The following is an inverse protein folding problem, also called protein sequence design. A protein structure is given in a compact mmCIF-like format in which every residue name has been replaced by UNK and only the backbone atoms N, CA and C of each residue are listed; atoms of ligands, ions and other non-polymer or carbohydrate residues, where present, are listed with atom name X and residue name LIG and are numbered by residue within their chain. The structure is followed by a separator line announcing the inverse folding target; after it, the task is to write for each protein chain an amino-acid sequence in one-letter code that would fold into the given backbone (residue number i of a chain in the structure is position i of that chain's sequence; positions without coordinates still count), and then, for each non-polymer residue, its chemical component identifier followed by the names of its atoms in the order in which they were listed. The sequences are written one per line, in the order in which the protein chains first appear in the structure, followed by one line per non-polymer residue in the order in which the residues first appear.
data_IF_405461134918
#
_entry.id   IF_405461134918
#
_cell.length_a   1.000
_cell.length_b   1.000
_cell.length_c   1.000
_cell.angle_alpha   90.00
_cell.angle_beta   90.00
_cell.angle_gamma   90.00
#
_symmetry.space_group_name_H-M   'P 1'
#
loop_
_entity.id
_entity.type
_entity.pdbx_description
1 polymer ?
#
# COMPACT_ATOMS: atom_id res chain seq x y z
N UNK A 1 7.79 -2.45 19.04
CA UNK A 1 6.61 -2.18 18.06
C UNK A 1 6.68 -2.95 16.93
N UNK A 2 5.55 -3.59 16.45
CA UNK A 2 5.48 -4.20 15.62
C UNK A 2 5.85 -3.51 14.25
N UNK A 3 6.68 -4.29 13.40
CA UNK A 3 6.91 -3.75 12.01
C UNK A 3 7.02 -4.56 10.94
N UNK A 4 6.31 -4.10 9.56
CA UNK A 4 5.92 -5.03 8.83
C UNK A 4 6.67 -4.14 7.62
N UNK A 5 7.21 -4.72 6.64
CA UNK A 5 8.07 -4.92 5.66
C UNK A 5 7.32 -5.31 4.33
N UNK A 6 7.10 -5.03 3.28
CA UNK A 6 6.87 -4.89 1.72
C UNK A 6 7.65 -4.11 0.82
N UNK A 7 7.72 -5.14 -0.20
CA UNK A 7 8.56 -5.04 -1.67
C UNK A 7 7.55 -5.05 -2.83
N UNK A 8 8.22 -4.69 -3.92
CA UNK A 8 7.48 -5.21 -5.13
C UNK A 8 8.87 -6.47 -5.28
N UNK A 9 7.84 -7.25 -6.21
CA UNK A 9 8.51 -8.11 -7.20
C UNK A 9 9.54 -7.82 -7.95
N UNK A 10 9.97 -6.84 -8.19
CA UNK A 10 11.41 -6.08 -9.09
C UNK A 10 12.20 -5.38 -8.01
N UNK A 11 12.30 -5.42 -6.37
CA UNK A 11 12.65 -4.86 -5.55
C UNK A 11 12.82 -3.64 -5.76
N UNK A 12 12.70 -2.83 -6.51
CA UNK A 12 12.36 -1.12 -6.93
C UNK A 12 11.97 -0.28 -5.90
N UNK A 13 10.75 -0.95 -4.98
CA UNK A 13 9.86 -0.06 -4.64
C UNK A 13 9.81 -1.25 -3.13
N UNK A 14 10.25 -0.49 -1.56
CA UNK A 14 10.27 -1.10 -0.83
C UNK A 14 9.69 -0.08 0.18
N UNK A 15 9.13 -0.71 1.38
CA UNK A 15 8.26 0.25 2.51
C UNK A 15 8.14 -0.51 3.84
N UNK A 16 8.30 0.14 4.64
CA UNK A 16 7.81 -0.13 6.37
C UNK A 16 6.73 0.15 6.80
N UNK A 17 5.93 -0.55 7.82
CA UNK A 17 4.61 0.13 7.71
C UNK A 17 4.97 -0.01 9.53
N UNK A 18 4.45 0.75 10.75
CA UNK A 18 4.98 0.73 11.88
C UNK A 18 3.33 -0.02 12.21
N UNK A 19 3.55 -0.90 12.91
CA UNK A 19 1.98 -1.01 13.07
C UNK A 19 2.03 -2.76 13.00
N UNK A 20 0.73 -3.10 13.91
CA UNK A 20 0.53 -5.01 14.00
C UNK A 20 0.03 -5.70 12.72
N UNK A 21 0.62 -6.92 12.43
CA UNK A 21 -0.40 -7.40 11.41
C UNK A 21 -1.91 -7.39 11.26
N UNK A 22 -2.99 -7.14 10.60
CA UNK A 22 -4.45 -7.20 10.89
C UNK A 22 -4.55 -8.28 10.93
N UNK A 23 -6.05 -8.68 11.60
CA UNK A 23 -6.60 -10.02 11.91
C UNK A 23 -7.24 -10.15 10.78
N UNK A 24 -7.51 -8.92 10.20
CA UNK A 24 -8.80 -9.02 8.96
C UNK A 24 -8.75 -8.28 8.08
N UNK A 25 -8.81 -8.12 7.07
CA UNK A 25 -8.61 -7.20 5.85
C UNK A 25 -9.47 -7.27 4.76
N UNK A 26 -9.73 -5.92 3.99
CA UNK A 26 -10.87 -5.70 2.92
C UNK A 26 -10.56 -5.89 1.84
N UNK A 27 -11.44 -6.75 1.02
CA UNK A 27 -11.63 -7.52 -0.39
C UNK A 27 -12.95 -6.04 -0.95
N UNK A 28 -12.35 -5.11 -1.54
CA UNK A 28 -13.05 -4.38 -2.16
C UNK A 28 -13.10 -4.74 -3.77
N UNK A 29 -14.96 -4.75 -3.68
CA UNK A 29 -15.34 -4.86 -5.16
C UNK A 29 -15.62 -3.62 -6.37
N UNK A 30 -15.17 -2.48 -6.24
CA UNK A 30 -15.17 -1.60 -7.54
C UNK A 30 -14.39 -2.42 -8.34
N UNK A 31 -14.43 -1.65 -9.76
CA UNK A 31 -13.95 -2.16 -10.53
C UNK A 31 -12.60 -1.74 -11.33
N UNK A 32 -12.16 -0.89 -10.33
CA UNK A 32 -11.01 -0.63 -10.18
C UNK A 32 -9.71 -1.86 -9.26
N UNK A 33 -10.27 -2.22 -7.68
CA UNK A 33 -9.97 -3.15 -7.06
C UNK A 33 -10.14 -4.47 -7.15
N UNK A 34 -11.35 -4.45 -8.19
CA UNK A 34 -11.66 -5.85 -8.46
C UNK A 34 -10.67 -6.73 -9.74
N UNK A 35 -10.59 -5.45 -10.34
CA UNK A 35 -9.48 -5.81 -11.88
C UNK A 35 -8.00 -5.84 -10.72
N UNK A 36 -7.68 -5.44 -9.86
CA UNK A 36 -5.97 -5.12 -9.31
C UNK A 36 -5.88 -6.53 -8.13
N UNK A 37 -6.92 -7.13 -7.85
CA UNK A 37 -7.05 -8.18 -6.73
C UNK A 37 -6.43 -8.45 -5.37
N UNK A 38 -6.27 -7.20 -5.21
CA UNK A 38 -5.34 -7.22 -4.16
C UNK A 38 -6.33 -7.36 -2.91
N UNK A 39 -5.61 -7.33 -1.31
CA UNK A 39 -6.57 -7.28 -0.10
C UNK A 39 -5.85 -5.91 0.56
N UNK A 40 -6.70 -5.24 1.47
CA UNK A 40 -6.75 -3.85 1.89
C UNK A 40 -6.21 -3.77 3.45
N UNK A 41 -5.29 -3.32 3.99
CA UNK A 41 -5.11 -3.09 5.33
C UNK A 41 -4.69 -1.87 5.57
N UNK A 42 -5.43 -0.81 6.18
CA UNK A 42 -5.22 0.27 6.41
C UNK A 42 -4.52 0.85 7.91
N UNK A 43 -3.61 1.75 7.74
CA UNK A 43 -2.76 2.88 8.62
C UNK A 43 -2.68 4.12 8.19
N UNK A 44 -2.81 4.54 9.39
CA UNK A 44 -2.68 5.94 9.23
C UNK A 44 -1.21 6.50 8.52
N UNK A 45 -0.84 8.07 7.96
CA UNK A 45 0.39 8.28 6.73
C UNK A 45 0.93 8.12 7.91
N UNK A 46 1.18 8.69 9.13
CA UNK A 46 2.84 8.50 10.03
C UNK A 46 2.97 7.32 9.95
N UNK A 47 1.93 6.43 9.43
CA UNK A 47 2.53 4.64 10.02
C UNK A 47 3.55 4.06 8.81
N UNK A 48 3.67 5.02 7.62
CA UNK A 48 3.85 4.47 6.48
C UNK A 48 5.20 4.71 5.94
N UNK A 49 6.03 4.15 5.68
CA UNK A 49 7.28 5.04 5.50
C UNK A 49 8.06 4.06 4.27
N UNK A 50 8.37 4.90 3.06
CA UNK A 50 9.24 4.35 1.74
C UNK A 50 10.09 3.99 1.88
N UNK A 51 11.07 3.21 1.83
CA UNK A 51 12.71 3.08 2.28
C UNK A 51 13.11 3.03 0.39
N UNK A 52 12.76 3.26 -0.04
CA UNK A 52 13.80 3.14 -1.41
C UNK A 52 13.22 5.05 -2.12
N UNK A 53 14.31 5.27 -2.91
CA UNK A 53 14.10 6.78 -3.73
C UNK A 53 12.46 6.65 -4.11
N UNK A 54 12.30 7.80 -4.16
CA UNK A 54 10.86 8.27 -4.32
C UNK A 54 10.68 8.24 -6.39
N UNK A 55 11.45 8.51 -6.97
CA UNK A 55 11.33 7.95 -8.03
C UNK A 55 11.32 6.85 -8.90
N UNK A 56 11.03 6.07 -7.89
CA UNK A 56 10.63 3.96 -8.78
C UNK A 56 9.24 4.11 -8.37
N UNK A 57 8.61 4.86 -8.02
CA UNK A 57 6.78 4.82 -7.75
C UNK A 57 6.53 5.28 -9.58
N UNK A 58 4.68 5.07 -9.28
CA UNK A 58 4.31 5.78 -10.06
C UNK A 58 2.87 6.57 -9.46
N UNK A 59 2.49 7.49 -10.01
CA UNK A 59 1.08 8.01 -9.21
C UNK A 59 -0.21 7.40 -10.50
N UNK A 60 -1.36 6.83 -10.08
CA UNK A 60 -2.48 6.61 -10.62
C UNK A 60 -3.45 7.01 -10.08
N UNK A 61 -4.65 7.83 -10.45
CA UNK A 61 -5.29 8.82 -9.78
C UNK A 61 -6.84 7.90 -10.57
N UNK A 62 -8.15 7.96 -9.56
CA UNK A 62 -9.19 7.33 -9.97
C UNK A 62 -10.43 7.91 -9.13
N UNK A 63 -11.45 8.35 -10.45
CA UNK A 63 -12.90 9.12 -9.89
C UNK A 63 -12.28 10.38 -9.63
N UNK A 64 -12.44 11.03 -8.58
CA UNK A 64 -12.52 12.28 -7.54
C UNK A 64 -10.99 13.30 -7.95
N UNK A 65 -10.15 12.37 -8.27
CA UNK A 65 -8.58 12.65 -8.67
C UNK A 65 -8.10 13.56 -7.19
N UNK A 66 -8.53 12.95 -6.25
CA UNK A 66 -8.01 13.47 -5.10
C UNK A 66 -7.40 12.41 -4.53
N UNK A 67 -5.50 12.89 -3.95
CA UNK A 67 -4.82 12.23 -3.39
C UNK A 67 -4.89 11.64 -2.01
#
# INVERSE_FOLDING_TARGET
MATITGSCHCGKNAFRIDGEMPAQLTRCTCSFCSRRGALLAYYTPEQFHVTTPKDADAVYRWQTRAC
#
